data_IF_540214335159
#
_entry.id   IF_540214335159
#
_cell.length_a   1.000
_cell.length_b   1.000
_cell.length_c   1.000
_cell.angle_alpha   90.00
_cell.angle_beta   90.00
_cell.angle_gamma   90.00
#
_symmetry.space_group_name_H-M   'P 1'
#
loop_
_entity.id
_entity.type
_entity.pdbx_description
1 polymer ?
#
# COMPACT_ATOMS: atom_id res chain seq x y z
N UNK A 1 9.42 -6.18 -23.12
CA UNK A 1 9.05 -7.66 -22.69
C UNK A 1 9.93 -7.93 -21.51
N UNK A 2 9.72 -7.85 -20.25
CA UNK A 2 10.67 -7.77 -19.48
C UNK A 2 10.06 -9.86 -18.81
N UNK A 3 11.19 -10.44 -18.75
CA UNK A 3 11.09 -11.71 -18.31
C UNK A 3 11.87 -11.65 -16.82
N UNK A 4 10.63 -12.45 -15.63
CA UNK A 4 11.01 -12.54 -14.62
C UNK A 4 11.62 -14.10 -14.00
N UNK A 5 12.87 -14.06 -14.43
CA UNK A 5 13.41 -15.40 -13.85
C UNK A 5 14.02 -16.05 -12.45
N UNK A 6 13.02 -16.44 -11.47
CA UNK A 6 13.45 -17.22 -10.24
C UNK A 6 14.33 -17.96 -10.14
N UNK A 7 15.04 -17.97 -8.77
CA UNK A 7 15.80 -19.07 -8.23
C UNK A 7 15.60 -20.38 -8.48
N UNK A 8 15.85 -21.38 -9.08
CA UNK A 8 15.17 -23.09 -9.29
C UNK A 8 15.10 -23.64 -7.90
N UNK A 9 15.92 -23.00 -7.12
CA UNK A 9 15.69 -23.28 -5.78
C UNK A 9 14.37 -22.97 -4.56
N UNK A 10 13.77 -21.68 -5.74
CA UNK A 10 12.47 -21.08 -5.05
C UNK A 10 11.16 -21.74 -4.77
N UNK A 11 10.60 -22.23 -4.27
CA UNK A 11 9.40 -23.11 -3.69
C UNK A 11 8.33 -21.83 -3.23
N UNK A 12 7.51 -21.78 -3.69
CA UNK A 12 6.18 -21.00 -3.61
C UNK A 12 5.67 -21.07 -2.31
N UNK A 13 5.57 -22.55 -2.22
CA UNK A 13 4.68 -23.12 -0.77
C UNK A 13 5.31 -23.39 -0.05
N UNK A 14 6.74 -22.80 0.17
CA UNK A 14 7.93 -23.29 1.27
C UNK A 14 8.22 -21.39 1.69
N UNK A 15 8.50 -20.53 0.70
CA UNK A 15 8.70 -19.14 0.42
C UNK A 15 8.06 -18.67 0.54
N UNK A 16 7.04 -18.36 0.70
CA UNK A 16 5.55 -17.13 0.25
C UNK A 16 4.36 -17.58 1.52
N UNK A 17 4.92 -16.83 2.25
CA UNK A 17 4.24 -16.43 3.84
C UNK A 17 3.31 -15.74 3.71
N UNK A 18 1.91 -15.65 2.76
CA UNK A 18 1.00 -14.32 2.60
C UNK A 18 0.01 -14.54 3.55
N UNK A 19 0.65 -13.88 5.04
CA UNK A 19 -0.24 -13.54 6.08
C UNK A 19 -0.77 -12.40 5.42
N UNK A 20 -2.40 -12.42 4.95
CA UNK A 20 -3.11 -11.23 4.96
C UNK A 20 -4.11 -11.84 6.72
N UNK A 21 -4.29 -11.02 7.32
CA UNK A 21 -5.80 -10.71 8.11
C UNK A 21 -6.48 -10.73 7.34
N UNK A 22 -7.66 -11.35 7.66
CA UNK A 22 -9.18 -11.03 7.67
C UNK A 22 -9.24 -9.24 7.63
N UNK A 23 -9.87 -8.68 6.81
CA UNK A 23 -10.58 -7.29 7.02
C UNK A 23 -11.35 -6.97 8.74
N UNK A 24 -10.75 -6.89 9.42
CA UNK A 24 -11.35 -6.29 10.89
C UNK A 24 -11.04 -6.78 12.19
N UNK A 25 -10.25 -8.06 12.06
CA UNK A 25 -9.67 -8.84 12.31
C UNK A 25 -8.38 -8.32 13.64
N UNK A 26 -8.03 -7.38 13.25
CA UNK A 26 -6.93 -6.70 13.35
C UNK A 26 -7.42 -5.18 14.62
N UNK A 27 -7.35 -5.13 15.18
CA UNK A 27 -8.15 -3.88 16.24
C UNK A 27 -7.24 -2.56 15.86
N UNK A 28 -8.04 -1.95 14.72
CA UNK A 28 -7.72 -0.39 14.77
C UNK A 28 -6.78 0.44 16.09
N UNK A 29 -6.24 0.69 16.08
CA UNK A 29 -5.26 1.57 16.98
C UNK A 29 -5.48 3.05 15.85
N UNK A 30 -6.17 3.81 16.79
CA UNK A 30 -5.91 5.28 16.47
C UNK A 30 -4.86 5.70 15.97
N UNK A 31 -4.89 6.66 15.08
CA UNK A 31 -3.28 7.25 14.87
C UNK A 31 -3.00 8.50 15.83
N UNK A 32 -1.77 8.56 15.88
CA UNK A 32 -2.46 9.63 17.10
C UNK A 32 -2.53 11.23 16.76
N UNK A 33 -3.62 12.17 16.82
CA UNK A 33 -4.05 13.52 16.37
C UNK A 33 -3.18 14.24 15.64
N UNK A 34 -1.50 14.26 15.91
CA UNK A 34 -0.89 14.78 15.00
C UNK A 34 -0.07 14.22 13.74
N UNK A 35 -0.67 13.14 13.52
CA UNK A 35 -0.34 11.92 12.73
C UNK A 35 -0.18 12.91 11.15
N UNK A 36 0.82 12.64 10.16
CA UNK A 36 0.55 13.04 8.86
C UNK A 36 1.29 12.08 8.04
N UNK A 37 0.18 11.41 7.49
CA UNK A 37 0.70 10.19 6.30
C UNK A 37 1.97 10.85 5.58
N UNK A 38 2.89 10.30 5.46
CA UNK A 38 3.77 11.00 4.43
C UNK A 38 3.86 10.79 3.29
N UNK A 39 2.50 9.74 2.54
CA UNK A 39 2.26 9.37 1.74
C UNK A 39 1.42 10.82 0.77
N UNK A 40 1.05 11.42 1.69
CA UNK A 40 0.11 12.76 1.39
C UNK A 40 1.32 13.88 1.32
N UNK A 41 2.22 13.90 2.03
CA UNK A 41 3.06 15.09 2.05
C UNK A 41 3.89 15.29 0.65
N UNK A 42 3.85 16.20 -0.21
CA UNK A 42 4.36 16.57 -0.93
C UNK A 42 6.20 16.76 -0.81
N UNK A 43 6.90 17.02 -2.05
CA UNK A 43 8.64 16.97 -1.87
C UNK A 43 8.76 18.10 -1.31
N UNK A 44 7.97 19.40 -0.69
CA UNK A 44 8.50 20.33 -0.23
C UNK A 44 8.08 20.06 1.06
N UNK A 45 7.44 18.74 1.64
CA UNK A 45 7.44 18.59 2.53
C UNK A 45 5.84 19.47 3.32
N UNK A 46 4.49 19.91 2.26
CA UNK A 46 3.53 20.64 2.58
C UNK A 46 2.33 19.27 2.13
N UNK A 47 1.23 19.29 2.82
CA UNK A 47 0.40 18.60 2.77
C UNK A 47 0.06 18.73 1.43
N UNK A 48 -0.39 17.15 0.59
CA UNK A 48 -1.01 17.43 -0.41
C UNK A 48 -2.80 17.73 -0.32
N UNK A 49 -2.96 18.86 -1.14
CA UNK A 49 -4.47 18.96 -1.04
C UNK A 49 -5.66 17.77 -1.91
N UNK A 50 -6.07 17.15 -1.35
CA UNK A 50 -6.73 15.95 -2.29
C UNK A 50 -8.06 16.93 -2.71
N UNK A 51 -7.97 17.42 -4.11
CA UNK A 51 -9.38 17.53 -4.66
C UNK A 51 -9.66 16.60 -5.06
N UNK A 52 -11.27 15.63 -5.04
CA UNK A 52 -11.81 15.07 -6.02
C UNK A 52 -12.54 15.98 -7.27
N UNK A 53 -11.79 15.41 -8.03
CA UNK A 53 -12.29 15.67 -9.39
C UNK A 53 -13.56 14.54 -10.04
N UNK A 54 -14.65 14.77 -10.05
CA UNK A 54 -15.53 14.03 -10.23
C UNK A 54 -15.12 13.30 -11.61
N UNK A 55 -13.75 13.04 -11.96
CA UNK A 55 -13.41 12.04 -13.23
C UNK A 55 -13.24 10.75 -12.81
N UNK A 56 -14.00 9.53 -13.33
CA UNK A 56 -13.01 8.29 -13.03
C UNK A 56 -12.98 7.72 -14.39
N UNK A 57 -11.45 7.71 -14.48
CA UNK A 57 -10.94 7.01 -15.82
C UNK A 57 -12.05 5.96 -16.64
N UNK A 58 -12.33 5.83 -17.70
CA UNK A 58 -13.60 4.98 -18.58
C UNK A 58 -12.07 4.03 -18.84
N UNK A 59 -12.82 2.66 -18.62
CA UNK A 59 -12.04 1.53 -19.04
C UNK A 59 -12.03 1.61 -20.67
#
# INVERSE_FOLDING_TARGET
NGDVIFSEDYDLNETEVVWTYEPGKIPETPLPDDYIDPNFVNRKGKRIQLTYKDYWPKQ
#
